data_IF_871757481973
#
_entry.id   IF_871757481973
#
_cell.length_a   1.000
_cell.length_b   1.000
_cell.length_c   1.000
_cell.angle_alpha   90.00
_cell.angle_beta   90.00
_cell.angle_gamma   90.00
#
_symmetry.space_group_name_H-M   'P 1'
#
loop_
_entity.id
_entity.type
_entity.pdbx_description
1 polymer ?
#
# COMPACT_ATOMS: atom_id res chain seq x y z
N UNK A 1 8.11 -14.38 -0.70
CA UNK A 1 7.77 -15.91 -0.48
C UNK A 1 6.45 -16.18 0.19
N UNK A 2 5.55 -16.59 -0.60
CA UNK A 2 4.16 -16.48 -0.13
C UNK A 2 4.05 -18.03 -0.07
N UNK A 3 3.31 -18.43 1.46
CA UNK A 3 2.87 -19.59 1.83
C UNK A 3 1.26 -19.76 1.99
N UNK A 4 0.09 -19.98 0.92
CA UNK A 4 -1.15 -20.22 0.99
C UNK A 4 -1.89 -21.24 1.17
N UNK A 5 -0.72 -22.19 1.15
CA UNK A 5 -1.31 -24.01 1.66
C UNK A 5 -1.95 -24.34 3.09
N UNK A 6 -3.08 -24.73 2.89
CA UNK A 6 -3.49 -25.05 4.00
C UNK A 6 -2.44 -26.25 4.40
N UNK A 7 -1.69 -26.10 5.94
CA UNK A 7 -1.09 -27.63 6.26
C UNK A 7 0.11 -27.36 6.24
N UNK A 8 0.77 -26.46 5.53
CA UNK A 8 1.85 -25.95 5.00
C UNK A 8 2.63 -25.52 6.14
N UNK A 9 4.24 -26.02 6.47
CA UNK A 9 5.10 -25.53 7.58
C UNK A 9 6.40 -24.87 6.84
N UNK A 10 6.87 -23.50 7.58
CA UNK A 10 7.67 -23.11 7.20
C UNK A 10 9.00 -23.65 8.13
N UNK A 11 10.00 -24.37 8.12
CA UNK A 11 10.58 -24.75 8.65
C UNK A 11 12.47 -24.12 8.60
N UNK A 12 13.08 -23.91 9.27
CA UNK A 12 14.35 -23.66 8.71
C UNK A 12 15.22 -24.52 8.74
N UNK A 13 16.13 -24.84 7.43
CA UNK A 13 17.46 -26.10 7.27
C UNK A 13 18.75 -24.97 6.86
N UNK A 14 19.49 -24.97 7.90
CA UNK A 14 20.29 -24.20 8.09
C UNK A 14 20.36 -22.54 7.92
N UNK A 15 20.78 -22.23 6.14
CA UNK A 15 20.37 -21.04 5.72
C UNK A 15 19.28 -20.69 4.88
N UNK A 16 18.19 -21.65 4.89
CA UNK A 16 16.87 -22.15 4.13
C UNK A 16 15.97 -22.14 4.83
N UNK A 17 15.02 -21.58 4.22
CA UNK A 17 13.24 -21.63 4.61
C UNK A 17 12.84 -22.90 4.07
N UNK A 18 12.14 -24.24 4.33
CA UNK A 18 11.93 -25.39 3.49
C UNK A 18 10.39 -25.36 4.15
N UNK A 19 9.63 -26.13 3.06
CA UNK A 19 8.16 -26.51 3.40
C UNK A 19 8.04 -27.95 3.69
N UNK A 20 7.18 -27.85 4.35
CA UNK A 20 6.84 -29.67 5.27
C UNK A 20 5.25 -29.43 4.99
N UNK A 21 5.05 -30.32 5.20
CA UNK A 21 3.58 -30.74 5.51
C UNK A 21 3.40 -31.01 7.07
N UNK A 22 2.25 -31.35 7.52
CA UNK A 22 1.82 -31.92 8.54
C UNK A 22 2.38 -33.32 9.23
N UNK A 23 2.80 -34.44 8.16
CA UNK A 23 3.75 -35.17 8.10
C UNK A 23 5.20 -35.28 8.14
N UNK A 24 5.77 -33.61 8.38
CA UNK A 24 7.15 -33.64 8.60
C UNK A 24 7.49 -33.91 6.90
N UNK A 25 6.95 -34.25 5.80
CA UNK A 25 7.00 -34.65 4.50
C UNK A 25 7.57 -33.08 3.71
N UNK A 26 9.04 -33.12 2.68
CA UNK A 26 8.95 -32.16 2.50
C UNK A 26 8.04 -31.72 0.88
N UNK A 27 7.64 -30.73 1.18
CA UNK A 27 6.63 -30.43 -0.12
C UNK A 27 7.02 -29.66 -1.40
N UNK A 28 8.29 -28.91 -1.06
CA UNK A 28 9.07 -28.26 -2.45
C UNK A 28 10.17 -27.85 -1.84
N UNK A 29 11.05 -27.60 -2.86
CA UNK A 29 12.82 -27.40 -2.42
C UNK A 29 12.79 -25.94 -1.76
N UNK A 30 13.34 -25.77 -0.54
CA UNK A 30 13.06 -24.38 0.23
C UNK A 30 14.47 -23.39 -0.72
N UNK A 31 13.49 -22.27 -0.39
CA UNK A 31 14.48 -20.68 -0.09
C UNK A 31 15.78 -20.77 0.07
N UNK A 32 16.81 -20.07 -0.09
CA UNK A 32 18.20 -19.66 0.36
C UNK A 32 17.66 -18.16 1.36
N UNK A 33 17.88 -18.12 2.21
CA UNK A 33 17.42 -16.96 3.05
C UNK A 33 18.11 -15.21 2.41
N UNK A 34 19.06 -15.69 2.00
CA UNK A 34 19.76 -14.39 1.25
C UNK A 34 18.79 -13.98 -0.01
N UNK A 35 17.91 -15.10 -0.84
CA UNK A 35 17.13 -14.69 -1.98
C UNK A 35 15.46 -14.24 -1.31
N UNK A 36 15.33 -14.19 -0.37
CA UNK A 36 13.82 -13.65 0.26
C UNK A 36 14.16 -12.67 0.82
N UNK A 37 13.70 -11.64 0.43
CA UNK A 37 13.07 -10.19 1.03
C UNK A 37 12.31 -9.92 1.75
N UNK A 38 10.71 -10.92 1.58
CA UNK A 38 9.43 -10.75 2.84
C UNK A 38 9.04 -12.21 2.50
N UNK A 39 8.28 -12.44 3.41
CA UNK A 39 7.25 -13.81 3.71
C UNK A 39 5.87 -13.30 3.85
N UNK A 40 5.04 -14.32 3.01
CA UNK A 40 3.64 -13.90 3.11
C UNK A 40 3.17 -15.35 3.77
N UNK A 41 2.39 -15.18 4.87
CA UNK A 41 1.88 -15.93 5.61
C UNK A 41 0.50 -16.10 5.62
N UNK A 42 -0.32 -16.73 5.01
CA UNK A 42 -1.82 -17.26 4.59
C UNK A 42 -2.53 -17.88 6.09
N UNK A 43 -3.59 -17.27 6.88
CA UNK A 43 -3.87 -18.14 7.32
C UNK A 43 -4.30 -20.04 7.00
N UNK A 44 -3.98 -20.87 7.92
CA UNK A 44 -3.91 -22.13 7.75
C UNK A 44 -2.41 -22.64 7.28
N UNK A 45 -1.34 -21.67 7.27
CA UNK A 45 0.15 -21.93 7.19
C UNK A 45 0.53 -21.64 8.58
N UNK A 46 2.29 -22.20 8.62
CA UNK A 46 2.63 -22.31 10.07
C UNK A 46 4.07 -21.74 9.64
N UNK A 47 4.57 -21.03 10.89
CA UNK A 47 6.18 -20.87 10.80
C UNK A 47 6.67 -21.36 12.36
N UNK A 48 7.36 -22.21 12.18
CA UNK A 48 8.59 -22.41 13.38
C UNK A 48 9.08 -21.37 13.81
N UNK A 49 9.36 -21.01 15.10
CA UNK A 49 10.35 -20.17 15.88
C UNK A 49 11.59 -20.26 15.23
N UNK A 50 12.42 -21.10 14.43
CA UNK A 50 13.73 -21.54 13.89
C UNK A 50 13.67 -20.42 12.66
N UNK A 51 12.75 -20.63 12.15
CA UNK A 51 12.62 -20.23 10.84
C UNK A 51 12.43 -18.42 11.12
N UNK A 52 11.38 -18.11 12.28
CA UNK A 52 11.36 -17.00 12.52
C UNK A 52 13.04 -16.19 12.66
N UNK A 53 13.60 -17.03 13.98
CA UNK A 53 15.12 -16.44 14.38
C UNK A 53 15.49 -16.09 12.97
N UNK A 54 15.33 -17.08 11.67
CA UNK A 54 16.51 -16.84 10.73
C UNK A 54 15.90 -15.59 9.90
N UNK A 55 14.77 -15.51 9.93
CA UNK A 55 14.07 -14.16 9.02
C UNK A 55 14.33 -12.99 9.84
N UNK A 56 14.47 -12.72 10.86
CA UNK A 56 14.90 -11.35 11.61
C UNK A 56 16.19 -11.42 11.33
N UNK A 57 17.01 -12.18 11.83
CA UNK A 57 18.46 -12.19 11.43
C UNK A 57 18.98 -11.65 10.34
N UNK A 58 18.27 -11.74 9.46
CA UNK A 58 18.41 -11.65 7.80
C UNK A 58 17.84 -10.30 7.40
N UNK A 59 17.02 -9.46 7.97
CA UNK A 59 16.03 -8.84 7.85
C UNK A 59 15.00 -8.81 6.92
N UNK A 60 14.70 -10.08 7.34
CA UNK A 60 13.47 -10.88 6.41
C UNK A 60 12.27 -10.34 7.38
N UNK A 61 11.20 -9.64 6.21
CA UNK A 61 10.11 -9.41 7.15
C UNK A 61 8.93 -10.74 6.80
N UNK A 62 8.37 -10.85 8.15
CA UNK A 62 7.12 -11.96 7.92
C UNK A 62 6.06 -10.94 8.28
N UNK A 63 4.87 -11.41 7.56
CA UNK A 63 3.67 -10.81 7.15
C UNK A 63 2.67 -11.71 7.26
N UNK A 64 1.56 -11.45 8.42
CA UNK A 64 0.59 -12.89 8.13
C UNK A 64 -0.86 -12.34 8.08
N UNK A 65 -1.71 -13.12 6.68
CA UNK A 65 -2.42 -12.28 6.17
C UNK A 65 -3.43 -13.28 6.31
N UNK A 66 -4.83 -12.84 6.58
CA UNK A 66 -6.20 -13.74 6.55
C UNK A 66 -6.70 -14.14 5.18
N UNK A 67 -7.25 -15.03 5.11
CA UNK A 67 -8.03 -15.46 3.79
C UNK A 67 -8.07 -15.21 2.78
N UNK A 68 -8.44 -13.40 3.00
CA UNK A 68 -8.96 -12.67 1.75
C UNK A 68 -7.93 -11.92 1.39
N UNK A 69 -6.22 -12.05 2.23
CA UNK A 69 -5.06 -11.36 1.84
C UNK A 69 -5.12 -10.37 2.50
N UNK A 70 -6.05 -9.86 3.94
CA UNK A 70 -5.56 -9.23 4.81
C UNK A 70 -4.71 -8.76 5.58
N UNK A 71 -3.78 -8.07 5.87
CA UNK A 71 -2.73 -8.51 7.34
C UNK A 71 -3.57 -8.33 8.31
N UNK A 72 -3.26 -9.24 9.72
CA UNK A 72 -3.64 -9.28 10.92
C UNK A 72 -2.38 -9.11 11.71
N UNK A 73 -1.40 -9.39 11.38
CA UNK A 73 0.19 -9.82 12.29
C UNK A 73 1.40 -9.22 11.29
N UNK A 74 2.54 -8.87 11.82
CA UNK A 74 3.84 -9.04 11.10
C UNK A 74 4.74 -8.89 12.47
N UNK A 75 5.55 -10.03 11.88
CA UNK A 75 6.93 -9.85 13.13
C UNK A 75 8.12 -9.04 12.48
N UNK A 76 8.34 -8.10 13.36
CA UNK A 76 9.91 -7.06 13.47
C UNK A 76 10.88 -8.04 14.24
N UNK A 77 12.27 -7.34 13.76
CA UNK A 77 13.26 -7.27 14.71
C UNK A 77 12.83 -7.07 16.32
N UNK A 78 12.99 -7.72 17.11
CA UNK A 78 13.50 -6.99 18.89
C UNK A 78 14.82 -5.77 18.64
N UNK A 79 15.88 -5.97 17.56
CA UNK A 79 16.55 -5.05 18.04
C UNK A 79 16.35 -3.69 17.00
N UNK A 80 16.37 -2.80 17.68
CA UNK A 80 15.71 -1.28 17.18
C UNK A 80 16.57 -0.66 16.23
N UNK A 81 15.88 -1.04 15.17
CA UNK A 81 16.65 -0.77 13.67
C UNK A 81 15.50 1.00 13.90
N UNK A 82 14.54 1.45 14.33
CA UNK A 82 14.28 2.74 14.98
C UNK A 82 15.08 3.45 16.26
N UNK A 83 15.81 4.59 15.84
CA UNK A 83 16.48 5.00 16.94
C UNK A 83 14.87 5.82 17.61
N UNK A 84 15.05 5.66 19.20
CA UNK A 84 13.89 6.46 19.73
C UNK A 84 14.48 8.19 19.58
N UNK A 85 14.96 8.74 19.13
CA UNK A 85 15.69 10.25 18.25
C UNK A 85 14.44 10.05 16.87
N UNK A 86 14.47 9.30 15.94
CA UNK A 86 13.03 9.03 14.87
C UNK A 86 11.74 9.24 14.97
N UNK A 87 12.06 8.54 16.19
CA UNK A 87 10.08 8.84 16.74
C UNK A 87 9.53 10.24 17.75
N UNK A 88 10.78 10.55 18.20
CA UNK A 88 10.63 11.85 18.72
C UNK A 88 10.90 13.13 17.90
N UNK A 89 11.18 12.70 16.38
CA UNK A 89 11.14 13.80 15.35
C UNK A 89 10.33 13.80 14.76
N UNK A 90 9.53 12.33 14.55
CA UNK A 90 7.99 12.06 13.83
C UNK A 90 6.97 12.69 15.00
N UNK A 91 7.03 12.60 16.13
CA UNK A 91 6.33 13.11 17.14
C UNK A 91 5.89 14.90 16.77
N UNK A 92 7.06 15.21 17.09
CA UNK A 92 7.42 16.85 17.06
C UNK A 92 6.85 17.39 15.91
N UNK A 93 7.16 16.54 14.57
CA UNK A 93 6.69 16.59 13.44
C UNK A 93 5.36 16.95 13.04
N UNK A 94 4.53 16.38 13.82
CA UNK A 94 2.75 16.68 14.23
C UNK A 94 2.93 18.21 14.38
N UNK A 95 3.46 18.99 15.12
CA UNK A 95 2.69 20.29 15.62
C UNK A 95 3.79 21.33 15.11
N UNK A 96 4.42 20.70 14.33
CA UNK A 96 5.15 21.45 13.35
C UNK A 96 5.05 21.96 12.26
N UNK A 97 5.41 22.97 11.47
CA UNK A 97 4.99 23.08 9.54
C UNK A 97 5.76 21.83 9.14
N UNK A 98 6.69 21.11 9.61
CA UNK A 98 7.30 20.17 8.70
C UNK A 98 6.35 18.84 8.57
N UNK A 99 5.30 18.79 9.32
CA UNK A 99 4.38 18.01 9.09
C UNK A 99 3.61 18.13 8.06
N UNK A 100 3.30 19.21 7.78
CA UNK A 100 2.52 20.02 6.54
C UNK A 100 3.23 20.05 5.42
N UNK A 101 4.24 20.16 5.45
CA UNK A 101 5.07 20.24 3.95
C UNK A 101 5.17 18.53 3.68
N UNK A 102 5.27 17.55 4.79
CA UNK A 102 5.41 16.46 4.27
C UNK A 102 3.34 15.81 3.84
N UNK A 103 2.85 16.33 4.52
CA UNK A 103 1.86 15.87 4.07
C UNK A 103 1.11 16.23 2.63
N UNK A 104 1.32 18.06 2.37
CA UNK A 104 1.18 18.51 0.87
C UNK A 104 2.01 17.76 0.35
N UNK A 105 3.10 17.44 0.30
CA UNK A 105 4.12 16.94 -0.86
C UNK A 105 3.14 15.53 -0.73
N UNK A 106 3.12 14.37 0.07
CA UNK A 106 2.76 13.43 -0.03
C UNK A 106 1.01 13.24 -0.85
N UNK A 107 0.23 14.05 -0.64
CA UNK A 107 -0.78 14.27 -1.13
C UNK A 107 -0.67 14.88 -2.77
N UNK A 108 -0.20 16.07 -2.73
CA UNK A 108 0.03 16.41 -3.78
C UNK A 108 0.53 15.65 -4.87
N UNK A 109 1.73 14.58 -4.58
CA UNK A 109 2.38 13.74 -5.56
C UNK A 109 1.25 12.71 -5.88
N UNK A 110 0.54 11.82 -4.95
CA UNK A 110 -1.11 11.52 -5.05
C UNK A 110 -1.83 11.24 -6.26
N UNK A 111 -2.20 13.63 -6.16
CA UNK A 111 -3.25 13.72 -7.27
C UNK A 111 -2.37 14.29 -8.45
N UNK A 112 -0.75 14.39 -8.37
CA UNK A 112 -0.42 14.59 -9.56
C UNK A 112 -0.11 13.29 -10.30
N UNK A 113 0.42 12.27 -10.17
CA UNK A 113 0.12 10.96 -10.13
C UNK A 113 -1.35 10.20 -10.88
N UNK A 114 -2.02 10.84 -10.62
CA UNK A 114 -3.46 10.38 -10.85
C UNK A 114 -3.90 11.31 -12.23
N UNK A 115 -3.54 12.45 -12.32
CA UNK A 115 -3.12 13.30 -13.16
C UNK A 115 -2.34 13.44 -14.40
N UNK A 116 -0.63 12.49 -14.00
CA UNK A 116 -0.28 12.11 -15.50
C UNK A 116 -0.65 10.59 -15.83
N UNK A 117 -1.28 9.88 -14.79
CA UNK A 117 -1.72 9.00 -15.54
C UNK A 117 -3.19 9.23 -16.51
N UNK A 118 -4.06 10.11 -16.08
CA UNK A 118 -5.12 9.98 -16.75
C UNK A 118 -4.78 10.97 -18.33
N UNK A 119 -3.61 11.89 -18.04
CA UNK A 119 -2.85 12.26 -19.25
C UNK A 119 -2.65 11.72 -20.20
N UNK A 120 -1.57 10.26 -19.73
CA UNK A 120 -1.10 8.96 -20.67
C UNK A 120 -2.55 8.82 -21.28
N UNK A 121 -3.57 8.33 -20.60
CA UNK A 121 -4.95 7.23 -21.21
C UNK A 121 -5.17 8.32 -21.86
N UNK A 122 -5.37 9.76 -21.68
CA UNK A 122 -6.21 10.56 -23.00
C UNK A 122 -5.29 10.72 -23.91
N UNK A 123 -3.84 10.62 -24.51
CA UNK A 123 -3.15 10.84 -25.31
C UNK A 123 -2.87 9.69 -26.24
N UNK A 124 -3.26 8.70 -25.58
CA UNK A 124 -3.01 7.08 -25.92
C UNK A 124 -4.23 7.41 -27.11
N UNK A 125 -5.52 8.09 -26.34
CA UNK A 125 -7.22 7.46 -26.77
C UNK A 125 -7.39 8.80 -27.88
N UNK A 126 -6.92 9.94 -28.15
CA UNK A 126 -7.08 11.05 -28.21
C UNK A 126 -8.55 11.34 -27.63
N UNK A 127 -8.52 11.08 -26.36
CA UNK A 127 -9.84 11.62 -25.57
C UNK A 127 -9.57 12.91 -24.97
N UNK A 128 -10.45 14.03 -25.33
CA UNK A 128 -10.19 15.40 -25.17
C UNK A 128 -11.06 15.66 -23.31
N UNK A 129 -12.15 14.93 -23.26
CA UNK A 129 -12.70 15.10 -22.04
C UNK A 129 -11.43 14.49 -21.34
N UNK A 130 -10.94 13.30 -21.21
CA UNK A 130 -9.86 12.53 -20.29
C UNK A 130 -8.98 14.04 -19.83
N UNK A 131 -8.23 14.33 -21.12
CA UNK A 131 -7.37 15.60 -21.53
C UNK A 131 -7.67 16.84 -20.46
N UNK A 132 -8.56 17.48 -20.20
CA UNK A 132 -9.53 18.65 -19.53
C UNK A 132 -9.59 18.13 -18.14
N UNK A 133 -10.19 16.65 -18.00
CA UNK A 133 -10.23 16.40 -16.13
C UNK A 133 -8.79 15.82 -15.91
N UNK A 134 -7.34 15.67 -16.49
CA UNK A 134 -6.58 15.53 -15.97
C UNK A 134 -5.66 16.72 -15.53
N UNK A 135 -6.08 17.87 -16.49
CA UNK A 135 -5.85 19.35 -15.99
C UNK A 135 -6.45 20.08 -14.63
N UNK A 136 -7.59 19.51 -14.50
CA UNK A 136 -8.36 20.07 -13.28
C UNK A 136 -7.96 19.14 -12.72
N UNK A 137 -7.35 17.90 -12.07
CA UNK A 137 -6.64 17.34 -11.16
C UNK A 137 -5.09 17.95 -11.10
N UNK A 138 -4.74 18.32 -12.03
CA UNK A 138 -3.25 18.91 -11.83
C UNK A 138 -3.70 20.48 -11.29
N UNK A 139 -4.42 21.51 -11.47
CA UNK A 139 -4.75 22.36 -10.73
C UNK A 139 -5.16 22.45 -9.16
N UNK A 140 -5.62 21.04 -9.12
CA UNK A 140 -6.24 20.70 -7.91
C UNK A 140 -4.84 20.55 -6.90
N UNK A 141 -3.84 20.17 -7.52
CA UNK A 141 -1.71 19.87 -6.97
C UNK A 141 -1.41 21.26 -6.54
N UNK A 142 -1.66 22.30 -7.37
CA UNK A 142 -0.95 23.46 -7.28
C UNK A 142 -1.72 24.69 -6.62
N UNK A 143 -3.31 24.19 -6.43
CA UNK A 143 -3.70 25.05 -4.98
C UNK A 143 -2.96 24.39 -3.93
N UNK A 144 -2.78 23.20 -3.80
CA UNK A 144 -2.09 22.28 -2.24
C UNK A 144 -0.66 23.49 -1.86
N UNK A 145 -0.01 23.09 -2.96
CA UNK A 145 1.35 23.84 -2.96
C UNK A 145 1.36 25.58 -2.56
N UNK A 146 0.22 26.34 -2.74
CA UNK A 146 0.39 27.23 -2.79
C UNK A 146 -0.58 27.50 -1.12
N UNK A 147 -1.56 27.00 -0.70
CA UNK A 147 -1.78 27.05 0.58
C UNK A 147 -0.86 26.39 1.68
N UNK A 148 0.31 25.38 1.29
CA UNK A 148 0.65 24.66 2.15
C UNK A 148 1.40 25.60 3.22
N UNK A 149 1.60 27.06 2.81
CA UNK A 149 2.26 27.92 3.45
C UNK A 149 2.07 28.79 4.61
N UNK A 150 0.64 28.83 4.51
CA UNK A 150 -0.32 29.39 4.76
C UNK A 150 -0.64 28.78 6.65
N UNK A 151 -0.30 27.84 6.58
CA UNK A 151 -0.89 26.73 7.76
C UNK A 151 0.43 26.39 8.95
N UNK A 152 -0.11 26.82 10.07
CA UNK A 152 0.74 26.65 10.87
C UNK A 152 1.19 25.48 11.64
N UNK A 153 -0.09 24.32 11.54
CA UNK A 153 0.26 23.34 12.00
C UNK A 153 -1.05 21.87 11.41
N UNK A 154 -0.90 20.90 11.84
CA UNK A 154 -1.81 19.72 10.54
C UNK A 154 -3.30 19.88 10.63
N UNK A 155 -3.46 19.74 11.91
CA UNK A 155 -4.96 20.23 11.65
C UNK A 155 -5.62 21.81 11.27
N UNK A 156 -5.36 22.40 10.96
CA UNK A 156 -5.45 23.41 10.72
C UNK A 156 -5.49 23.27 8.68
N UNK A 157 -4.39 22.47 8.34
CA UNK A 157 -4.21 21.88 6.97
C UNK A 157 -5.74 20.50 6.35
N UNK A 158 -5.54 19.98 7.56
CA UNK A 158 -6.20 18.56 7.49
C UNK A 158 -7.82 18.17 6.55
N UNK A 159 -8.22 19.24 6.83
CA UNK A 159 -10.19 19.33 6.15
C UNK A 159 -9.87 20.13 5.19
N UNK A 160 -8.87 20.81 4.86
CA UNK A 160 -8.58 21.24 3.50
C UNK A 160 -7.74 20.59 1.99
N UNK A 161 -6.48 19.77 2.55
CA UNK A 161 -5.87 18.51 1.88
C UNK A 161 -6.69 17.44 2.01
N UNK A 162 -7.44 16.99 3.05
CA UNK A 162 -8.64 16.39 2.44
C UNK A 162 -9.72 16.45 1.47
N UNK A 163 -10.41 17.52 1.76
CA UNK A 163 -11.11 18.04 0.25
C UNK A 163 -10.45 18.25 -0.49
N UNK A 164 -9.57 18.76 -1.30
CA UNK A 164 -8.95 18.81 -2.09
C UNK A 164 -8.61 17.66 -2.30
N UNK A 165 -8.15 16.67 -1.82
CA UNK A 165 -7.27 15.01 -2.04
C UNK A 165 -9.11 14.49 -2.60
N UNK A 166 -9.94 14.76 -1.79
CA UNK A 166 -11.16 14.13 -1.90
C UNK A 166 -11.94 14.31 -3.78
N UNK A 167 -11.91 15.63 -3.85
CA UNK A 167 -12.47 16.61 -5.05
C UNK A 167 -11.59 15.74 -6.40
N UNK A 168 -10.02 15.66 -6.08
CA UNK A 168 -9.52 15.19 -7.14
C UNK A 168 -9.60 13.63 -7.36
N UNK A 169 -9.67 12.66 -6.37
CA UNK A 169 -9.43 11.10 -6.44
C UNK A 169 -11.33 10.93 -6.91
N UNK A 170 -12.57 11.85 -6.74
CA UNK A 170 -13.66 11.95 -7.07
C UNK A 170 -13.44 11.79 -8.50
N UNK A 171 -12.75 13.37 -9.30
CA UNK A 171 -12.78 13.32 -10.82
C UNK A 171 -12.15 12.25 -11.35
N UNK A 172 -10.35 11.78 -10.65
CA UNK A 172 -10.08 10.73 -11.04
C UNK A 172 -10.80 9.48 -11.06
N UNK A 173 -11.77 8.92 -10.33
CA UNK A 173 -12.62 7.77 -10.66
C UNK A 173 -13.82 8.13 -11.40
N UNK A 174 -14.67 9.22 -11.37
CA UNK A 174 -15.63 9.43 -12.28
C UNK A 174 -14.67 9.55 -14.28
N UNK A 175 -13.59 9.57 -14.29
CA UNK A 175 -12.77 9.62 -15.53
C UNK A 175 -12.85 8.30 -16.51
N UNK A 176 -12.28 7.38 -14.86
CA UNK A 176 -11.91 6.40 -15.19
C UNK A 176 -13.09 5.15 -15.23
N UNK A 177 -14.42 6.18 -15.18
CA UNK A 177 -15.84 5.25 -15.25
C UNK A 177 -16.15 5.52 -17.05
N UNK A 178 -15.50 6.43 -17.53
CA UNK A 178 -15.97 6.70 -18.89
C UNK A 178 -15.08 5.65 -19.88
N UNK A 179 -14.49 5.04 -19.00
CA UNK A 179 -13.11 4.40 -20.06
C UNK A 179 -13.04 2.73 -19.63
N UNK A 180 -13.70 2.52 -18.51
CA UNK A 180 -13.84 1.05 -18.11
C UNK A 180 -15.43 0.58 -18.30
N UNK A 181 -15.65 -0.85 -19.50
CA UNK A 181 -17.02 -1.07 -19.63
C UNK A 181 -18.17 -0.99 -17.89
N UNK A 182 -19.34 -0.64 -18.17
CA UNK A 182 -19.85 0.03 -17.07
C UNK A 182 -20.11 -1.63 -16.22
N UNK A 183 -20.32 -3.07 -16.50
CA UNK A 183 -20.08 -4.15 -16.30
C UNK A 183 -19.18 -4.85 -15.15
N UNK A 184 -18.19 -3.77 -15.40
CA UNK A 184 -16.64 -4.23 -14.54
C UNK A 184 -16.30 -3.10 -13.36
N UNK A 185 -17.06 -1.61 -13.63
CA UNK A 185 -16.40 -0.44 -13.11
C UNK A 185 -18.10 0.43 -13.05
N UNK A 186 -18.97 0.53 -12.01
CA UNK A 186 -19.50 1.33 -11.23
C UNK A 186 -19.60 2.76 -11.32
N UNK A 187 -18.12 3.10 -11.51
CA UNK A 187 -17.54 4.76 -11.47
C UNK A 187 -17.71 5.18 -9.72
N UNK A 188 -17.72 4.34 -9.09
CA UNK A 188 -17.89 5.52 -7.33
C UNK A 188 -16.64 4.01 -6.70
N UNK A 189 -15.78 4.74 -6.26
CA UNK A 189 -14.67 3.75 -5.04
C UNK A 189 -15.67 3.35 -4.12
N UNK A 190 -15.56 2.18 -3.91
CA UNK A 190 -16.21 1.68 -2.77
C UNK A 190 -15.52 0.43 -2.17
N UNK A 191 -14.57 0.93 -0.95
CA UNK A 191 -13.69 -0.11 0.30
C UNK A 191 -14.63 -1.35 0.39
N UNK A 192 -15.38 -1.27 1.07
CA UNK A 192 -16.02 -2.39 2.35
C UNK A 192 -17.53 -2.44 2.05
N UNK A 193 -17.68 -3.61 1.58
CA UNK A 193 -17.66 -3.99 0.80
C UNK A 193 -17.22 -3.66 -0.30
N UNK A 194 -16.62 -4.48 -1.83
CA UNK A 194 -16.06 -3.61 -3.32
C UNK A 194 -17.77 -4.12 -3.58
N UNK A 195 -18.26 -3.08 -4.26
CA UNK A 195 -19.41 -3.09 -5.11
C UNK A 195 -19.12 -3.83 -6.68
N UNK A 196 -18.30 -3.35 -7.30
CA UNK A 196 -17.81 -4.22 -8.41
C UNK A 196 -16.41 -4.67 -8.07
N UNK A 197 -15.75 -5.94 -10.00
CA UNK A 197 -14.45 -6.11 -10.13
C UNK A 197 -13.51 -5.41 -9.99
N UNK A 198 -13.91 -3.77 -10.14
CA UNK A 198 -12.49 -2.68 -10.13
C UNK A 198 -12.20 -2.80 -8.95
N UNK A 199 -13.50 -2.40 -8.02
CA UNK A 199 -12.90 -2.12 -6.61
C UNK A 199 -12.90 -3.48 -5.55
N UNK A 200 -13.12 -4.68 -6.12
CA UNK A 200 -12.39 -5.63 -5.80
C UNK A 200 -10.75 -5.87 -6.04
N UNK A 201 -10.46 -5.70 -7.31
CA UNK A 201 -8.80 -5.86 -7.94
C UNK A 201 -8.02 -4.48 -6.81
N UNK A 202 -8.92 -3.30 -6.96
CA UNK A 202 -8.42 -2.13 -6.29
C UNK A 202 -7.78 -2.71 -4.55
N UNK A 203 -8.78 -3.35 -4.00
CA UNK A 203 -9.05 -3.21 -2.45
C UNK A 203 -7.74 -4.25 -2.76
N UNK A 204 -7.88 -5.56 -3.27
CA UNK A 204 -6.53 -6.73 -3.19
C UNK A 204 -5.29 -5.93 -3.47
N UNK A 205 -5.12 -5.18 -4.53
CA UNK A 205 -3.47 -4.95 -4.70
C UNK A 205 -3.41 -3.53 -3.59
N UNK A 206 -4.22 -2.85 -2.93
CA UNK A 206 -3.69 -2.45 -1.61
C UNK A 206 -3.66 -3.28 -0.66
N UNK A 207 -4.20 -4.25 -0.36
CA UNK A 207 -3.81 -4.97 0.77
C UNK A 207 -2.47 -5.51 0.71
N UNK A 208 -2.06 -5.49 -0.57
CA UNK A 208 -0.53 -6.04 -1.10
C UNK A 208 0.48 -4.94 -0.76
N UNK A 209 0.04 -4.01 -1.00
CA UNK A 209 0.79 -2.62 -1.14
C UNK A 209 0.99 -2.28 0.45
N UNK A 210 0.14 -2.35 1.14
CA UNK A 210 -0.11 -2.24 2.60
C UNK A 210 1.07 -3.16 3.16
N UNK A 211 1.55 -4.82 2.39
CA UNK A 211 2.22 -5.40 3.71
C UNK A 211 3.82 -5.27 3.25
#
# INVERSE_FOLDING_TARGET
MIVDEYGTYIHKKSNRFIFVDKTEKLLKKGFSADKVSQILIYKGAAVTADAIELAVKKGIDIVYLDRLGKPFARTYSCKQENSATVQRYQARAYDDGKGIFLMSFMIGAKIRNQAYFLKSLAKNRGDERLAGQAKRIMSLSEKIKERAEEWGYIEEARESLFGIEGEASRIYFQALSNILPGTVYSGTRTKQPPGDLFNAMLSYGYGILYT
#
